data_IF_770816085490
#
_entry.id   IF_770816085490
#
_cell.length_a   1.000
_cell.length_b   1.000
_cell.length_c   1.000
_cell.angle_alpha   90.00
_cell.angle_beta   90.00
_cell.angle_gamma   90.00
#
_symmetry.space_group_name_H-M   'P 1'
#
loop_
_entity.id
_entity.type
_entity.pdbx_description
1 polymer ?
#
# COMPACT_ATOMS: atom_id res chain seq x y z
N UNK A 1 -11.21 14.80 10.52
CA UNK A 1 -10.36 13.30 11.06
C UNK A 1 -10.00 12.83 9.54
N UNK A 2 -10.77 12.67 8.19
CA UNK A 2 -9.99 12.08 6.78
C UNK A 2 -9.31 13.05 6.82
N UNK A 3 -8.79 14.69 7.41
CA UNK A 3 -7.05 15.13 6.73
C UNK A 3 -5.85 14.59 7.58
N UNK A 4 -6.04 13.76 8.54
CA UNK A 4 -5.22 13.28 9.50
C UNK A 4 -4.29 12.17 8.66
N UNK A 5 -4.96 11.18 7.97
CA UNK A 5 -5.13 9.92 7.38
C UNK A 5 -4.29 10.17 5.99
N UNK A 6 -4.75 11.29 5.42
CA UNK A 6 -4.27 11.86 3.87
C UNK A 6 -2.55 12.36 3.93
N UNK A 7 -2.67 13.32 5.45
CA UNK A 7 -1.53 14.13 6.33
C UNK A 7 -0.74 12.40 6.38
N UNK A 8 -0.60 11.89 6.94
CA UNK A 8 0.01 10.55 7.11
C UNK A 8 1.19 9.80 5.64
N UNK A 9 0.05 9.79 4.87
CA UNK A 9 -0.06 9.03 3.12
C UNK A 9 0.94 10.11 2.99
N UNK A 10 0.72 11.60 2.70
CA UNK A 10 1.49 12.03 1.78
C UNK A 10 2.83 12.54 2.49
N UNK A 11 2.94 12.74 4.48
CA UNK A 11 4.56 12.66 4.78
C UNK A 11 5.01 11.09 4.91
N UNK A 12 4.44 10.20 4.09
CA UNK A 12 5.04 9.01 3.85
C UNK A 12 5.53 8.94 2.57
N UNK A 13 4.85 9.44 1.94
CA UNK A 13 5.00 9.49 0.44
C UNK A 13 6.52 10.54 0.22
N UNK A 14 6.35 12.04 0.56
CA UNK A 14 7.43 13.01 0.65
C UNK A 14 8.63 12.10 1.56
N UNK A 15 8.63 11.37 2.31
CA UNK A 15 9.87 10.66 2.94
C UNK A 15 10.51 10.01 1.56
N UNK A 16 9.48 9.23 1.51
CA UNK A 16 10.25 8.13 -0.05
C UNK A 16 10.95 8.87 -0.94
N UNK A 17 10.24 10.07 -1.04
CA UNK A 17 10.64 10.41 -2.88
C UNK A 17 12.14 11.63 -2.30
N UNK A 18 12.26 12.01 -1.03
CA UNK A 18 13.67 12.76 -0.24
C UNK A 18 15.04 12.02 -0.75
N UNK A 19 14.72 9.79 -0.52
CA UNK A 19 15.74 9.62 -0.62
C UNK A 19 16.37 9.20 -1.71
N UNK A 20 15.72 9.22 -2.85
CA UNK A 20 16.60 9.34 -4.33
C UNK A 20 17.43 10.36 -4.47
N UNK A 21 17.38 11.50 -4.17
CA UNK A 21 18.49 12.55 -4.97
C UNK A 21 19.37 12.97 -4.28
N UNK A 22 19.81 12.38 -3.04
CA UNK A 22 21.17 12.94 -2.18
C UNK A 22 22.35 12.15 -3.13
N UNK A 23 22.50 11.42 -4.21
CA UNK A 23 23.61 10.42 -4.92
C UNK A 23 23.78 11.71 -6.05
N UNK A 24 23.38 12.37 -6.72
CA UNK A 24 23.76 12.48 -7.85
C UNK A 24 24.20 14.50 -7.79
N UNK A 25 25.75 14.80 -7.16
CA UNK A 25 25.90 16.00 -7.56
C UNK A 25 27.56 16.11 -6.79
N UNK A 26 28.65 15.85 -7.22
CA UNK A 26 29.93 16.26 -6.78
C UNK A 26 30.57 15.08 -7.72
N UNK A 27 30.92 15.32 -9.19
CA UNK A 27 32.40 15.99 -9.73
C UNK A 27 33.68 15.19 -9.29
N UNK A 28 34.15 14.78 -10.80
CA UNK A 28 35.51 14.78 -11.14
C UNK A 28 35.46 13.99 -12.33
N UNK A 29 35.55 14.11 -13.76
CA UNK A 29 36.26 13.61 -14.72
C UNK A 29 38.03 14.07 -14.72
N UNK A 30 38.93 13.37 -14.49
CA UNK A 30 39.22 13.68 -15.98
C UNK A 30 40.27 12.23 -16.65
N UNK A 31 40.12 12.17 -17.63
CA UNK A 31 41.37 11.26 -18.57
C UNK A 31 42.00 10.12 -18.85
N UNK A 32 41.50 9.62 -20.22
CA UNK A 32 42.22 8.36 -20.71
C UNK A 32 43.61 8.06 -21.05
N UNK A 33 44.41 7.14 -20.83
CA UNK A 33 44.80 6.72 -21.92
C UNK A 33 44.62 5.26 -22.74
N UNK A 34 45.53 5.60 -23.46
CA UNK A 34 45.08 4.13 -24.56
C UNK A 34 46.10 2.97 -24.40
N UNK A 35 45.28 1.88 -24.83
CA UNK A 35 46.22 0.79 -25.66
C UNK A 35 46.53 -0.54 -24.85
N UNK A 36 46.11 -1.23 -25.86
CA UNK A 36 46.91 -3.00 -26.48
C UNK A 36 46.26 -3.96 -25.34
N UNK A 37 45.48 -5.39 -25.69
CA UNK A 37 45.35 -6.40 -26.29
C UNK A 37 46.18 -7.26 -25.19
N UNK A 38 44.95 -8.47 -24.77
CA UNK A 38 44.85 -9.95 -25.04
C UNK A 38 45.61 -10.36 -23.39
N UNK A 39 44.90 -11.07 -22.71
CA UNK A 39 45.35 -12.64 -22.48
C UNK A 39 44.20 -12.92 -21.68
N UNK A 40 43.84 -14.27 -21.45
CA UNK A 40 42.88 -15.12 -20.91
C UNK A 40 43.61 -15.44 -19.36
N UNK A 41 43.05 -15.65 -18.34
CA UNK A 41 43.37 -16.14 -17.33
C UNK A 41 42.36 -15.91 -16.13
N UNK A 42 41.34 -16.56 -15.49
CA UNK A 42 41.10 -17.44 -14.34
C UNK A 42 41.15 -16.93 -13.29
N UNK A 43 39.47 -16.65 -12.78
CA UNK A 43 39.58 -16.08 -11.30
C UNK A 43 38.72 -14.55 -10.88
N UNK A 44 37.68 -14.49 -11.47
CA UNK A 44 37.31 -13.29 -10.99
C UNK A 44 35.99 -13.25 -11.62
N UNK A 45 34.48 -13.35 -10.24
CA UNK A 45 33.17 -13.07 -11.10
C UNK A 45 32.55 -14.21 -9.63
N UNK A 46 32.46 -13.67 -8.69
CA UNK A 46 31.73 -13.57 -7.77
C UNK A 46 30.53 -12.56 -8.38
N UNK A 47 29.41 -13.74 -8.54
CA UNK A 47 28.21 -13.14 -9.78
C UNK A 47 27.56 -12.12 -9.19
N UNK A 48 28.00 -10.85 -9.47
CA UNK A 48 27.25 -9.52 -9.98
C UNK A 48 25.79 -10.09 -9.04
N UNK A 49 25.81 -9.49 -8.20
CA UNK A 49 24.02 -9.64 -7.58
C UNK A 49 23.58 -8.59 -8.17
N UNK A 50 23.07 -9.14 -9.64
CA UNK A 50 22.21 -8.19 -9.93
C UNK A 50 20.79 -8.00 -8.91
N UNK A 51 20.86 -7.01 -8.78
CA UNK A 51 19.24 -6.38 -8.05
C UNK A 51 18.71 -6.42 -9.10
N UNK A 52 17.87 -7.30 -9.06
CA UNK A 52 17.36 -7.91 -9.69
C UNK A 52 16.08 -6.78 -10.09
N UNK A 53 15.48 -6.00 -11.14
CA UNK A 53 14.65 -5.01 -10.94
C UNK A 53 13.13 -6.05 -11.27
N UNK A 54 13.40 -6.44 -10.33
CA UNK A 54 12.16 -6.97 -9.71
C UNK A 54 11.01 -6.78 -9.28
N UNK A 55 10.40 -6.13 -10.35
CA UNK A 55 9.05 -5.66 -10.08
C UNK A 55 8.90 -4.77 -8.87
N UNK A 56 8.54 -3.69 -9.20
CA UNK A 56 8.00 -2.52 -8.03
C UNK A 56 7.02 -3.22 -7.79
N UNK A 57 6.16 -3.60 -8.78
CA UNK A 57 4.40 -4.15 -8.42
C UNK A 57 4.34 -4.89 -7.50
N UNK A 58 4.99 -5.79 -6.81
CA UNK A 58 4.98 -7.02 -6.03
C UNK A 58 4.92 -6.15 -4.76
N UNK A 59 5.90 -5.72 -4.56
CA UNK A 59 5.93 -4.55 -3.04
C UNK A 59 4.66 -3.40 -2.90
N UNK A 60 4.49 -3.11 -3.98
CA UNK A 60 3.28 -2.29 -3.86
C UNK A 60 1.75 -2.87 -3.44
N UNK A 61 1.88 -4.49 -4.16
CA UNK A 61 0.96 -5.34 -3.98
C UNK A 61 0.38 -5.59 -2.75
N UNK A 62 1.78 -6.29 -1.95
CA UNK A 62 1.99 -6.52 -0.92
C UNK A 62 1.42 -5.70 0.30
N UNK A 63 2.13 -4.44 0.17
CA UNK A 63 1.79 -3.24 0.77
C UNK A 63 0.23 -2.89 1.14
N UNK A 64 0.02 -2.81 0.06
CA UNK A 64 -1.94 -2.77 -0.31
C UNK A 64 -2.48 -3.59 0.26
N UNK A 65 -2.41 -5.03 0.16
CA UNK A 65 -3.25 -5.82 0.73
C UNK A 65 -2.90 -6.30 2.07
N UNK A 66 -1.83 -5.36 2.98
CA UNK A 66 -1.67 -5.40 4.51
C UNK A 66 -2.80 -4.24 4.61
N UNK A 67 -2.65 -3.27 4.13
CA UNK A 67 -3.00 -1.69 4.50
C UNK A 67 -4.81 -2.33 4.19
N UNK A 68 -5.17 -2.83 3.03
CA UNK A 68 -6.75 -3.20 3.07
C UNK A 68 -7.44 -3.94 3.95
N UNK A 69 -6.22 -5.19 4.30
CA UNK A 69 -6.41 -5.98 5.43
C UNK A 69 -7.05 -5.29 6.75
N UNK A 70 -6.12 -4.38 6.98
CA UNK A 70 -6.23 -3.55 8.42
C UNK A 70 -6.87 -2.57 8.53
N UNK A 71 -7.21 -1.93 7.41
CA UNK A 71 -8.30 -0.69 6.96
C UNK A 71 -9.46 -1.23 7.44
N UNK A 72 -9.95 -1.77 6.51
CA UNK A 72 -11.17 -2.87 6.18
C UNK A 72 -11.45 -3.45 7.41
N UNK A 73 -10.88 -4.30 8.29
CA UNK A 73 -11.33 -4.56 9.88
C UNK A 73 -11.64 -3.53 10.96
N UNK A 74 -10.69 -2.18 10.76
CA UNK A 74 -10.40 -1.35 11.98
C UNK A 74 -12.62 -0.62 11.16
N UNK A 75 -12.52 0.18 10.19
CA UNK A 75 -13.60 0.45 9.65
C UNK A 75 -14.62 -0.70 10.14
N UNK A 76 -14.71 -1.51 9.48
CA UNK A 76 -15.64 -2.69 9.99
C UNK A 76 -16.67 -2.56 11.46
N UNK A 77 -15.02 -2.82 12.34
CA UNK A 77 -15.36 -2.60 13.99
C UNK A 77 -16.02 -1.02 14.20
N UNK A 78 -15.71 -0.41 13.41
CA UNK A 78 -15.57 1.29 14.26
C UNK A 78 -17.72 1.16 13.49
N UNK A 79 -17.96 0.53 12.47
CA UNK A 79 -19.56 0.98 11.97
C UNK A 79 -20.03 -0.03 12.92
N UNK A 80 -19.96 -1.28 12.91
CA UNK A 80 -20.43 -1.78 14.36
C UNK A 80 -20.60 -1.20 15.39
N UNK A 81 -19.99 -0.66 15.99
CA UNK A 81 -19.96 -0.22 17.48
C UNK A 81 -21.04 0.76 17.37
N UNK A 82 -20.91 1.29 16.14
CA UNK A 82 -21.76 2.61 15.82
C UNK A 82 -23.08 2.14 16.13
N UNK A 83 -23.28 1.22 15.18
CA UNK A 83 -24.76 0.62 14.55
C UNK A 83 -25.26 -0.39 15.86
N UNK A 84 -24.32 -0.72 16.78
CA UNK A 84 -24.99 -1.19 18.03
C UNK A 84 -25.18 0.00 19.03
N UNK A 85 -24.46 0.92 18.86
CA UNK A 85 -24.88 2.47 20.18
C UNK A 85 -26.50 2.88 19.36
N UNK A 86 -26.59 2.64 18.27
CA UNK A 86 -27.72 3.29 17.65
C UNK A 86 -29.06 2.46 17.80
N UNK A 87 -28.59 1.29 17.59
CA UNK A 87 -30.13 0.57 17.34
C UNK A 87 -30.41 0.34 18.77
N UNK A 88 -29.53 -0.35 20.01
CA UNK A 88 -29.86 -0.76 21.20
C UNK A 88 -30.28 0.75 22.09
N UNK A 89 -31.01 2.11 21.34
CA UNK A 89 -31.62 2.71 21.88
C UNK A 89 -32.78 2.37 21.16
N UNK A 90 -33.24 1.44 20.59
CA UNK A 90 -34.83 1.39 20.25
C UNK A 90 -35.40 -0.05 20.50
N UNK A 91 -36.92 -0.35 20.96
CA UNK A 91 -37.67 -0.99 21.74
C UNK A 91 -37.19 -2.31 20.46
N UNK A 92 -37.65 -3.66 20.82
CA UNK A 92 -36.91 -4.70 20.37
C UNK A 92 -37.52 -4.66 18.63
N UNK A 93 -39.00 -5.01 18.61
CA UNK A 93 -39.92 -4.64 16.87
C UNK A 93 -38.71 -3.62 15.60
N UNK A 94 -38.31 -2.39 16.31
CA UNK A 94 -37.57 -1.37 15.94
C UNK A 94 -36.15 -1.33 16.22
N UNK A 95 -35.46 -1.78 16.78
CA UNK A 95 -34.29 -2.51 17.08
C UNK A 95 -34.16 -3.53 15.95
N UNK A 96 -34.62 -4.51 15.40
CA UNK A 96 -34.65 -5.34 14.54
C UNK A 96 -34.42 -4.55 12.92
N UNK A 97 -35.39 -3.83 12.96
CA UNK A 97 -35.37 -3.30 11.39
C UNK A 97 -34.37 -2.21 11.55
N UNK A 98 -33.88 -1.61 12.67
CA UNK A 98 -32.58 -1.02 12.52
C UNK A 98 -31.36 -1.54 12.10
N UNK A 99 -30.94 -2.64 12.70
CA UNK A 99 -29.80 -3.64 12.88
C UNK A 99 -30.16 -3.94 11.42
N UNK A 100 -31.26 -4.80 10.60
CA UNK A 100 -31.14 -4.98 9.24
C UNK A 100 -30.95 -3.70 8.35
N UNK A 101 -31.44 -2.96 8.47
CA UNK A 101 -30.67 -1.94 7.42
C UNK A 101 -29.62 -1.06 7.62
N UNK A 102 -29.22 -1.03 8.96
CA UNK A 102 -27.73 -0.60 9.26
C UNK A 102 -26.61 -1.25 8.76
N UNK A 103 -27.04 -2.95 8.81
CA UNK A 103 -26.09 -3.92 8.06
C UNK A 103 -25.99 -3.87 7.18
N UNK A 104 -26.89 -3.32 5.91
CA UNK A 104 -27.05 -3.18 4.76
C UNK A 104 -26.36 -1.91 3.66
N UNK A 105 -26.46 -1.03 5.04
CA UNK A 105 -25.93 0.52 4.75
C UNK A 105 -24.20 -0.14 4.90
N UNK A 106 -23.77 -0.68 6.21
CA UNK A 106 -22.25 -1.06 6.51
C UNK A 106 -21.57 -2.31 5.48
N UNK A 107 -22.37 -2.72 4.67
CA UNK A 107 -22.00 -3.41 3.43
C UNK A 107 -21.63 -2.71 2.37
N UNK A 108 -22.62 -2.15 2.29
CA UNK A 108 -22.74 -0.59 1.06
C UNK A 108 -21.37 0.04 1.46
N UNK A 109 -21.24 0.56 2.41
CA UNK A 109 -20.15 1.31 2.61
C UNK A 109 -19.02 0.49 2.64
N UNK A 110 -18.71 -0.78 3.39
CA UNK A 110 -17.42 -1.43 2.98
C UNK A 110 -17.05 -1.73 1.27
N UNK A 111 -18.40 -2.32 0.70
CA UNK A 111 -17.82 -2.25 -1.18
C UNK A 111 -17.64 -0.84 -1.39
N UNK A 112 -17.94 0.21 -1.33
CA UNK A 112 -17.47 1.62 -1.50
C UNK A 112 -16.18 1.66 -1.01
N UNK A 113 -15.44 1.64 -0.48
CA UNK A 113 -14.37 2.07 0.21
C UNK A 113 -13.29 0.81 -0.28
N UNK A 114 -13.69 -0.89 -0.25
CA UNK A 114 -13.22 -1.96 -0.53
C UNK A 114 -13.78 -2.42 -1.82
N UNK A 115 -13.80 -1.77 -2.77
CA UNK A 115 -14.28 -2.50 -3.96
C UNK A 115 -14.19 -4.13 -4.68
N UNK A 116 -12.75 -4.51 -4.11
CA UNK A 116 -12.98 -5.84 -4.22
C UNK A 116 -13.47 -7.19 -3.43
N UNK A 117 -13.91 -6.35 -2.48
CA UNK A 117 -14.50 -7.02 -1.21
C UNK A 117 -13.41 -8.02 -0.23
N UNK A 118 -12.53 -8.28 -0.57
CA UNK A 118 -11.08 -8.39 -0.40
C UNK A 118 -9.64 -7.90 -0.21
N UNK A 119 -8.91 -8.40 0.07
CA UNK A 119 -7.57 -7.29 0.03
C UNK A 119 -6.94 -7.37 -1.53
N UNK A 120 -7.02 -8.53 -1.72
CA UNK A 120 -6.14 -9.07 -3.04
C UNK A 120 -7.00 -8.45 -4.40
N UNK A 121 -8.32 -8.79 -4.37
CA UNK A 121 -9.31 -8.14 -5.49
C UNK A 121 -9.31 -6.65 -5.53
N UNK A 122 -9.18 -6.24 -3.92
CA UNK A 122 -9.16 -4.36 -3.48
C UNK A 122 -8.41 -3.98 -4.67
N UNK A 123 -7.19 -4.16 -4.12
CA UNK A 123 -5.63 -3.39 -4.96
C UNK A 123 -5.56 -4.07 -6.14
N UNK A 124 -6.21 -4.76 -6.89
CA UNK A 124 -6.36 -5.35 -8.16
C UNK A 124 -7.05 -4.00 -8.80
N UNK A 125 -8.27 -3.73 -7.95
CA UNK A 125 -8.94 -2.46 -8.81
C UNK A 125 -8.72 -1.63 -8.56
N UNK A 126 -7.96 -1.22 -7.40
CA UNK A 126 -7.28 0.09 -7.85
C UNK A 126 -5.47 -0.41 -8.15
N UNK A 127 -5.39 -1.12 -8.87
CA UNK A 127 -4.10 -1.05 -10.05
C UNK A 127 -2.80 -1.13 -8.81
N UNK A 128 -2.72 -1.45 -7.68
CA UNK A 128 -1.78 -1.77 -7.21
C UNK A 128 -1.47 -2.94 -6.85
N UNK A 129 -1.93 -3.82 -7.25
CA UNK A 129 -1.86 -5.05 -8.11
C UNK A 129 -2.49 -5.44 -9.01
#
# INVERSE_FOLDING_TARGET
MLSIVYFVFLVSCSALSQSENEALSVWWEPEMPSHSETSHSLMDGYGNMEFSRGRPKIIFCCACQEVVKRAKKAVSQKLQKKINTVCYKYIEPFRKICFQRAMKYRDIILHKIFPGGNPRSTCVKIKLC
#
